data_IF_013710006143
#
_entry.id   IF_013710006143
#
_cell.length_a   1.000
_cell.length_b   1.000
_cell.length_c   1.000
_cell.angle_alpha   90.00
_cell.angle_beta   90.00
_cell.angle_gamma   90.00
#
_symmetry.space_group_name_H-M   'P 1'
#
loop_
_entity.id
_entity.type
_entity.pdbx_description
1 polymer ?
#
# COMPACT_ATOMS: atom_id res chain seq x y z
N UNK A 1 -39.13 4.69 -2.24
CA UNK A 1 -37.98 3.54 -2.07
C UNK A 1 -36.68 3.69 -2.18
N UNK A 2 -35.72 4.57 -1.32
CA UNK A 2 -34.45 4.84 -1.08
C UNK A 2 -33.94 3.81 -1.75
N UNK A 3 -32.88 4.08 -2.99
CA UNK A 3 -31.88 3.34 -3.34
C UNK A 3 -30.87 3.32 -2.52
N UNK A 4 -30.36 2.45 -1.39
CA UNK A 4 -29.22 2.80 -0.98
C UNK A 4 -27.97 2.65 -1.90
N UNK A 5 -27.49 3.91 -1.61
CA UNK A 5 -26.39 3.59 -2.53
C UNK A 5 -25.47 2.93 -1.63
N UNK A 6 -24.67 1.75 -2.56
CA UNK A 6 -23.78 0.67 -1.96
C UNK A 6 -22.20 2.02 -2.05
N UNK A 7 -21.95 2.67 -1.09
CA UNK A 7 -20.77 3.24 -1.19
C UNK A 7 -20.07 2.46 -1.70
N UNK A 8 -19.27 2.39 -2.23
CA UNK A 8 -18.38 1.28 -3.13
C UNK A 8 -16.85 1.83 -2.30
N UNK A 9 -16.94 1.15 -1.25
CA UNK A 9 -15.83 1.24 -0.55
C UNK A 9 -14.18 1.38 -1.37
N UNK A 10 -13.49 2.21 -1.23
CA UNK A 10 -12.45 2.51 -2.05
C UNK A 10 -11.85 1.45 -2.44
N UNK A 11 -10.80 1.20 -3.27
CA UNK A 11 -10.45 -0.15 -3.04
C UNK A 11 -8.66 0.14 -2.26
N UNK A 12 -8.44 -1.52 -2.09
CA UNK A 12 -7.15 -1.17 -1.59
C UNK A 12 -5.69 -1.22 -2.47
N UNK A 13 -4.44 -0.68 -2.43
CA UNK A 13 -3.79 -0.12 -3.32
C UNK A 13 -2.36 -1.45 -2.96
N UNK A 14 -2.14 -1.90 -3.31
CA UNK A 14 -1.25 -3.31 -3.11
C UNK A 14 0.23 -2.72 -3.99
N UNK A 15 1.43 -2.92 -3.72
CA UNK A 15 2.29 -2.99 -4.26
C UNK A 15 3.01 -4.04 -5.01
N UNK A 16 3.17 -3.95 -5.94
CA UNK A 16 3.84 -4.99 -7.28
C UNK A 16 4.90 -5.25 -6.63
N UNK A 17 5.15 -6.99 -6.27
CA UNK A 17 6.35 -7.21 -6.03
C UNK A 17 7.77 -6.92 -6.84
N UNK A 18 7.40 -6.82 -8.18
CA UNK A 18 8.49 -6.47 -9.39
C UNK A 18 8.63 -5.09 -9.11
N UNK A 19 8.29 -4.36 -8.77
CA UNK A 19 8.99 -2.92 -8.67
C UNK A 19 10.48 -2.56 -8.17
N UNK A 20 10.75 -1.46 -8.71
CA UNK A 20 12.20 -0.93 -8.16
C UNK A 20 11.98 -0.44 -7.21
N UNK A 21 13.47 -0.06 -6.58
CA UNK A 21 13.35 0.01 -4.83
C UNK A 21 13.11 1.57 -5.38
N UNK A 22 13.66 2.22 -6.01
CA UNK A 22 13.29 3.62 -6.36
C UNK A 22 11.38 4.19 -5.93
N UNK A 23 10.68 2.88 -6.47
CA UNK A 23 9.48 3.66 -6.73
C UNK A 23 8.79 2.91 -5.50
N UNK A 24 9.24 1.76 -4.52
CA UNK A 24 8.73 1.41 -3.54
C UNK A 24 9.29 2.35 -2.50
N UNK A 25 9.78 3.12 -2.78
CA UNK A 25 10.70 4.49 -1.81
C UNK A 25 9.42 5.74 -1.91
N UNK A 26 9.56 5.93 -3.06
CA UNK A 26 8.74 6.70 -3.77
C UNK A 26 6.91 6.75 -3.21
N UNK A 27 6.32 5.52 -3.37
CA UNK A 27 5.11 5.33 -2.96
C UNK A 27 4.90 5.58 -1.21
N UNK A 28 6.07 4.68 -0.28
CA UNK A 28 5.82 4.87 0.74
C UNK A 28 6.39 6.15 1.55
N UNK A 29 7.31 7.36 1.01
CA UNK A 29 7.24 7.92 1.70
C UNK A 29 5.97 9.30 0.44
N UNK A 30 5.41 8.93 -0.38
CA UNK A 30 4.04 10.22 -1.02
C UNK A 30 2.49 9.02 0.05
N UNK A 31 2.58 7.86 0.48
CA UNK A 31 1.76 7.08 1.18
C UNK A 31 1.40 6.90 2.66
N UNK A 32 2.53 6.72 2.90
CA UNK A 32 3.14 6.99 4.18
C UNK A 32 3.16 8.31 4.96
N UNK A 33 3.12 8.52 6.18
CA UNK A 33 2.84 9.91 6.75
C UNK A 33 3.42 9.50 7.73
N UNK A 34 4.76 9.39 7.79
CA UNK A 34 5.69 8.37 9.01
C UNK A 34 5.39 10.25 10.15
N UNK A 35 4.45 10.23 10.71
CA UNK A 35 4.28 11.00 11.68
C UNK A 35 5.75 10.55 13.45
N UNK A 36 6.42 9.39 12.43
CA UNK A 36 7.68 9.28 13.66
C UNK A 36 8.82 8.99 13.44
N UNK A 37 9.15 10.77 12.51
CA UNK A 37 10.36 10.56 12.51
C UNK A 37 11.12 9.66 11.21
N UNK A 38 12.45 10.05 11.35
CA UNK A 38 12.52 8.90 10.48
C UNK A 38 12.79 7.74 10.44
N UNK A 39 11.83 6.79 9.42
CA UNK A 39 11.62 5.65 9.41
C UNK A 39 13.44 4.94 9.50
N UNK A 40 14.10 4.45 10.36
CA UNK A 40 15.57 3.50 9.54
C UNK A 40 15.52 2.97 8.06
N UNK A 41 15.96 3.46 7.43
CA UNK A 41 16.27 3.49 5.48
C UNK A 41 16.50 1.80 5.66
N UNK A 42 17.11 0.99 6.79
CA UNK A 42 16.98 -0.50 6.82
C UNK A 42 15.77 -1.26 6.91
N UNK A 43 14.86 -0.71 7.55
CA UNK A 43 13.22 -1.38 7.36
C UNK A 43 12.77 -1.46 6.34
N UNK A 44 12.80 -0.18 5.75
CA UNK A 44 12.10 0.11 4.30
C UNK A 44 13.42 -0.89 3.16
N UNK A 45 14.16 -1.38 3.46
CA UNK A 45 15.03 -2.09 2.53
C UNK A 45 15.03 -3.71 2.74
N UNK A 46 14.48 -4.25 3.88
CA UNK A 46 14.01 -5.32 4.44
C UNK A 46 12.60 -5.38 4.00
N UNK A 47 11.31 -4.72 4.27
CA UNK A 47 10.16 -4.63 3.28
C UNK A 47 9.98 -4.53 2.29
N UNK A 48 10.95 -4.10 1.31
CA UNK A 48 11.52 -4.14 -0.09
C UNK A 48 11.43 -5.65 -0.55
N UNK A 49 12.53 -6.08 0.54
CA UNK A 49 12.98 -7.55 -0.43
C UNK A 49 12.02 -8.55 0.24
N UNK A 50 11.58 -8.42 1.34
CA UNK A 50 10.15 -9.33 1.77
C UNK A 50 9.32 -9.59 0.71
N UNK A 51 8.89 -8.82 0.05
CA UNK A 51 8.10 -8.05 -1.08
C UNK A 51 8.31 -8.33 -2.26
N UNK A 52 9.69 -8.06 -2.50
CA UNK A 52 10.30 -8.71 -3.72
C UNK A 52 10.19 -10.26 -3.96
N UNK A 53 10.33 -10.79 -2.56
CA UNK A 53 10.68 -12.39 -2.70
C UNK A 53 9.21 -12.93 -2.43
N UNK A 54 8.27 -11.92 -2.03
CA UNK A 54 6.75 -12.57 -1.78
C UNK A 54 6.08 -12.88 -0.83
N UNK A 55 7.47 -12.84 0.57
CA UNK A 55 6.95 -12.98 1.57
C UNK A 55 5.73 -12.40 2.50
N UNK A 56 5.80 -11.18 2.13
CA UNK A 56 4.63 -9.98 2.36
C UNK A 56 3.88 -9.75 1.41
N UNK A 57 2.87 -8.93 1.59
CA UNK A 57 1.95 -7.97 0.61
C UNK A 57 2.54 -6.64 1.37
N UNK A 58 2.29 -5.62 0.67
CA UNK A 58 2.06 -4.28 0.64
C UNK A 58 1.07 -3.46 0.67
N UNK A 59 0.52 -3.03 0.73
CA UNK A 59 -0.86 -2.04 0.91
C UNK A 59 -1.00 -0.84 1.32
N UNK A 60 -2.02 0.28 0.82
CA UNK A 60 -2.47 1.39 1.31
C UNK A 60 -3.62 0.90 1.19
N UNK A 61 -4.37 1.85 2.39
CA UNK A 61 -5.79 1.66 2.59
C UNK A 61 -6.29 3.24 2.73
N UNK A 62 -6.92 3.59 1.62
CA UNK A 62 -7.26 5.13 1.96
C UNK A 62 -8.52 5.66 2.81
N UNK A 63 -8.95 4.83 3.60
CA UNK A 63 -9.75 4.83 4.85
C UNK A 63 -8.83 4.59 5.74
N UNK A 64 -7.34 4.49 6.18
CA UNK A 64 -6.72 4.47 7.17
C UNK A 64 -5.41 5.52 6.29
N UNK A 65 -5.42 6.37 6.01
CA UNK A 65 -4.36 7.61 5.70
C UNK A 65 -3.45 7.73 6.61
N UNK A 66 -1.92 7.61 5.64
CA UNK A 66 -0.91 7.76 6.22
C UNK A 66 0.19 6.45 6.83
N UNK A 67 -0.98 5.17 6.97
CA UNK A 67 0.10 3.73 7.66
C UNK A 67 0.10 3.12 6.38
N UNK A 68 0.92 1.84 6.29
CA UNK A 68 1.20 0.84 5.32
C UNK A 68 0.61 -0.52 5.72
N UNK A 69 -0.78 -1.44 5.33
CA UNK A 69 -0.95 -2.42 5.73
C UNK A 69 0.05 -3.67 5.46
N UNK A 70 0.87 -4.50 6.16
CA UNK A 70 1.59 -5.33 5.90
C UNK A 70 1.04 -6.80 6.55
N UNK A 71 0.73 -8.06 5.45
CA UNK A 71 0.65 -9.28 5.72
C UNK A 71 0.88 -10.28 4.65
N UNK A 72 0.35 -11.79 5.13
CA UNK A 72 0.66 -12.52 4.64
C UNK A 72 -0.66 -12.88 3.01
N UNK A 73 -1.85 -11.83 3.27
CA UNK A 73 -2.70 -12.32 2.71
C UNK A 73 -3.45 -10.58 2.74
N UNK A 74 -4.07 -10.43 1.37
CA UNK A 74 -4.97 -8.87 1.35
C UNK A 74 -6.28 -9.30 2.21
N UNK A 75 -6.59 -7.62 2.58
CA UNK A 75 -7.86 -7.10 3.08
C UNK A 75 -9.20 -8.25 2.30
N UNK A 76 -10.25 -8.87 2.98
CA UNK A 76 -11.01 -9.47 2.40
C UNK A 76 -11.89 -8.48 2.12
N UNK A 77 -13.33 -8.35 0.97
CA UNK A 77 -14.26 -7.68 1.05
C UNK A 77 -14.15 -6.40 0.42
N UNK A 78 -12.88 -5.77 0.03
CA UNK A 78 -12.88 -4.79 -1.29
C UNK A 78 -12.01 -5.19 -2.41
N UNK A 79 -12.40 -4.30 -3.66
CA UNK A 79 -11.83 -3.97 -4.65
C UNK A 79 -10.06 -3.84 -4.54
N UNK A 80 -9.04 -4.46 -5.39
CA UNK A 80 -8.04 -4.20 -5.43
C UNK A 80 -7.21 -3.52 -6.46
N UNK A 81 -6.36 -2.79 -6.47
CA UNK A 81 -5.71 -1.88 -7.45
C UNK A 81 -4.51 -2.08 -6.97
N UNK A 82 -3.64 -2.81 -8.65
CA UNK A 82 -2.16 -3.17 -8.31
C UNK A 82 -1.38 -2.26 -8.35
N UNK A 83 -0.22 -1.53 -7.72
CA UNK A 83 0.47 -0.16 -7.95
C UNK A 83 1.80 -0.95 -8.45
N UNK A 84 1.79 -0.57 -10.05
CA UNK A 84 2.78 -0.74 -10.77
C UNK A 84 4.43 0.44 -10.85
N UNK A 85 3.24 1.61 -11.05
CA UNK A 85 4.08 3.13 -11.08
C UNK A 85 3.73 3.97 -9.49
N UNK A 86 4.68 4.84 -9.69
CA UNK A 86 4.45 6.40 -8.68
C UNK A 86 3.00 6.78 -8.77
N UNK A 87 1.81 6.57 -9.26
CA UNK A 87 0.62 7.23 -9.65
C UNK A 87 0.46 6.76 -8.55
N UNK A 88 -0.12 7.99 -7.96
CA UNK A 88 -1.05 8.33 -6.54
C UNK A 88 -2.23 7.98 -7.02
N UNK A 89 -2.70 7.00 -6.00
CA UNK A 89 -4.50 6.54 -6.63
C UNK A 89 -5.42 7.81 -6.95
N UNK A 90 -5.93 7.88 -7.75
CA UNK A 90 -6.86 9.89 -7.51
C UNK A 90 -8.36 9.41 -6.47
#
# INVERSE_FOLDING_TARGET
>A
MTPALKLDKPPVYVLHHRMLWRTFKSLQGELVKHDGGPAPVHIDKVLWHMLRDRQILCWFDPLNEGDMGLGSALPKGRKVEVLTTPKKPK
#
